data_IF_592211770182
#
_entry.id   IF_592211770182
#
_cell.length_a   1.000
_cell.length_b   1.000
_cell.length_c   1.000
_cell.angle_alpha   90.00
_cell.angle_beta   90.00
_cell.angle_gamma   90.00
#
_symmetry.space_group_name_H-M   'P 1'
#
loop_
_entity.id
_entity.type
_entity.pdbx_description
1 polymer ?
#
# COMPACT_ATOMS: atom_id res chain seq x y z
N UNK A 1 15.65 12.95 8.21
CA UNK A 1 14.74 11.93 8.12
C UNK A 1 15.20 10.11 9.15
N UNK A 2 14.37 9.81 9.70
CA UNK A 2 14.96 8.57 9.75
C UNK A 2 13.74 7.47 10.13
N UNK A 3 14.38 6.32 9.66
CA UNK A 3 13.66 5.09 9.32
C UNK A 3 14.27 3.80 10.30
N UNK A 4 13.89 2.90 10.55
CA UNK A 4 14.01 1.44 11.09
C UNK A 4 13.21 0.60 11.14
N UNK A 5 13.38 -0.91 11.12
CA UNK A 5 12.47 -2.01 11.53
C UNK A 5 11.53 -2.08 13.02
N UNK A 6 12.07 -0.79 13.82
CA UNK A 6 11.61 -0.93 14.96
C UNK A 6 9.99 -0.08 14.87
N UNK A 7 9.40 -0.35 15.82
CA UNK A 7 7.76 -0.02 16.20
C UNK A 7 7.81 1.02 16.83
N UNK A 8 9.41 1.28 18.16
CA UNK A 8 8.92 2.69 18.99
C UNK A 8 10.00 3.44 18.55
N UNK A 9 10.04 3.54 17.05
CA UNK A 9 10.45 4.60 16.32
C UNK A 9 9.85 4.99 15.24
N UNK A 10 9.61 6.50 15.26
CA UNK A 10 9.09 7.01 13.76
C UNK A 10 8.94 6.23 12.32
N UNK A 11 8.44 6.49 11.32
CA UNK A 11 8.98 5.90 10.08
C UNK A 11 9.11 4.50 9.71
N UNK A 12 8.76 3.38 10.70
CA UNK A 12 8.91 2.01 10.72
C UNK A 12 8.57 1.36 9.19
N UNK A 13 9.82 0.72 8.74
CA UNK A 13 9.87 0.10 7.67
C UNK A 13 9.57 -1.28 8.05
N UNK A 14 8.29 -2.13 7.29
CA UNK A 14 8.17 -3.48 7.80
C UNK A 14 6.93 -4.08 6.65
N UNK A 15 7.54 -5.25 6.32
CA UNK A 15 7.04 -6.09 5.45
C UNK A 15 5.57 -6.22 5.40
N UNK A 16 5.51 -5.98 6.99
CA UNK A 16 3.47 -6.54 6.21
C UNK A 16 3.00 -5.32 5.90
N UNK A 17 3.03 -4.16 5.04
CA UNK A 17 2.61 -3.26 4.34
C UNK A 17 2.98 -3.81 2.68
N UNK A 18 3.90 -4.36 2.56
CA UNK A 18 4.17 -5.34 1.35
C UNK A 18 3.21 -6.70 1.27
N UNK A 19 3.41 -7.34 1.68
CA UNK A 19 3.69 -8.86 1.34
C UNK A 19 1.90 -9.30 1.67
N UNK A 20 1.15 -8.57 2.74
CA UNK A 20 -0.34 -9.11 2.47
C UNK A 20 -1.40 -8.67 0.80
N UNK A 21 -0.48 -7.15 0.54
CA UNK A 21 -1.12 -6.39 -0.56
C UNK A 21 -0.97 -6.85 -1.70
N UNK A 22 0.55 -6.67 -2.02
CA UNK A 22 0.87 -7.64 -3.41
C UNK A 22 0.17 -8.46 -3.81
N UNK A 23 0.22 -10.14 -2.68
CA UNK A 23 0.10 -10.90 -2.83
C UNK A 23 -1.80 -11.02 -3.17
N UNK A 24 -2.57 -10.25 -2.43
CA UNK A 24 -3.64 -10.03 -2.65
C UNK A 24 -3.95 -9.91 -3.98
N UNK A 25 -3.59 -8.33 -4.32
CA UNK A 25 -3.61 -7.70 -5.87
C UNK A 25 -2.92 -9.10 -7.12
N UNK A 26 -1.98 -9.59 -6.84
CA UNK A 26 -1.54 -10.60 -8.01
C UNK A 26 -2.46 -11.71 -7.65
N UNK A 27 -3.20 -12.11 -6.38
CA UNK A 27 -3.81 -13.62 -6.97
C UNK A 27 -5.64 -13.33 -7.82
N UNK A 28 -5.59 -11.70 -7.36
CA UNK A 28 -6.95 -11.42 -7.64
C UNK A 28 -6.65 -11.40 -9.16
N UNK A 29 -6.26 -11.17 -9.93
CA UNK A 29 -5.97 -11.19 -11.31
C UNK A 29 -4.94 -12.43 -11.73
N UNK A 30 -5.10 -13.72 -10.72
CA UNK A 30 -4.03 -14.75 -11.71
C UNK A 30 -3.14 -14.62 -11.74
N UNK A 31 -1.89 -13.52 -11.56
CA UNK A 31 -0.50 -13.47 -11.93
C UNK A 31 0.03 -14.50 -11.72
N UNK A 32 1.22 -14.86 -12.83
CA UNK A 32 1.64 -16.25 -12.54
C UNK A 32 3.17 -15.68 -12.37
N UNK A 33 3.27 -14.62 -12.11
CA UNK A 33 4.67 -14.42 -11.39
C UNK A 33 4.45 -12.82 -11.09
N UNK A 34 5.56 -12.10 -9.96
CA UNK A 34 5.22 -10.82 -9.45
C UNK A 34 6.95 -10.56 -9.81
N UNK A 35 6.60 -9.62 -10.72
CA UNK A 35 7.56 -9.01 -11.98
C UNK A 35 7.85 -7.22 -11.43
N UNK A 36 8.43 -6.74 -11.68
CA UNK A 36 9.03 -5.50 -10.85
C UNK A 36 8.12 -4.49 -11.32
N UNK A 37 7.50 -4.31 -12.09
CA UNK A 37 6.88 -3.26 -12.55
C UNK A 37 5.25 -3.62 -11.57
N UNK A 38 5.05 -4.40 -11.25
CA UNK A 38 4.23 -5.08 -10.02
C UNK A 38 4.64 -4.36 -8.25
N UNK A 39 6.10 -4.75 -8.26
CA UNK A 39 6.34 -3.57 -6.75
C UNK A 39 6.67 -2.49 -7.14
N UNK A 40 6.80 -1.87 -8.28
CA UNK A 40 6.98 -0.72 -8.31
C UNK A 40 5.05 -0.33 -8.18
N UNK A 41 4.43 -0.69 -8.46
CA UNK A 41 2.99 0.14 -8.14
C UNK A 41 2.81 -0.54 -6.90
N UNK A 42 3.39 -1.00 -5.99
CA UNK A 42 3.12 -1.44 -4.58
C UNK A 42 3.54 -0.76 -3.73
N UNK A 43 4.54 0.01 -4.05
CA UNK A 43 5.68 1.54 -4.00
C UNK A 43 4.30 2.65 -3.59
N UNK A 44 4.14 2.61 -5.40
CA UNK A 44 3.26 4.14 -5.59
C UNK A 44 1.85 4.31 -5.09
N UNK A 45 1.41 3.09 -4.69
CA UNK A 45 0.13 2.41 -4.03
C UNK A 45 0.45 2.88 -2.14
N UNK A 46 1.61 2.41 -2.05
CA UNK A 46 2.17 2.95 -0.58
C UNK A 46 2.75 4.47 -0.47
N UNK A 47 2.81 5.08 -1.20
CA UNK A 47 3.00 6.44 -1.47
C UNK A 47 1.70 7.09 -1.88
N UNK A 48 0.93 6.74 -2.77
CA UNK A 48 -0.66 7.73 -2.16
C UNK A 48 -0.94 7.90 -1.31
N UNK A 49 -0.83 6.52 -0.12
CA UNK A 49 -1.73 6.13 0.78
C UNK A 49 -0.92 7.31 1.84
N UNK A 50 0.00 7.40 1.89
CA UNK A 50 0.84 8.01 2.92
C UNK A 50 0.82 9.67 2.80
N UNK A 51 0.05 10.01 1.67
CA UNK A 51 -0.12 11.25 1.18
C UNK A 51 -1.56 12.02 1.78
N UNK A 52 -2.22 10.76 1.59
CA UNK A 52 -3.86 11.17 2.19
C UNK A 52 -4.15 11.16 3.61
N UNK A 53 -4.92 12.12 3.98
CA UNK A 53 -5.63 12.97 5.13
C UNK A 53 -5.54 11.56 6.42
N UNK A 54 -5.01 11.54 7.24
CA UNK A 54 -5.21 10.23 8.11
C UNK A 54 -6.33 10.74 8.95
N UNK A 55 -7.43 9.19 8.78
CA UNK A 55 -8.32 9.16 9.29
C UNK A 55 -8.17 9.10 10.95
N UNK A 56 -9.26 9.98 11.78
CA UNK A 56 -9.08 10.56 13.11
C UNK A 56 -9.09 8.71 13.95
N UNK A 57 -10.08 7.92 13.29
CA UNK A 57 -9.77 6.56 14.23
C UNK A 57 -8.49 5.66 14.01
N UNK A 58 -7.54 6.45 13.44
CA UNK A 58 -6.25 5.81 13.26
C UNK A 58 -5.42 6.26 14.28
N UNK A 59 -5.96 7.99 14.56
CA UNK A 59 -4.88 9.20 15.62
C UNK A 59 -5.00 8.15 17.08
N UNK A 60 -6.51 7.59 17.19
CA UNK A 60 -6.96 7.27 18.04
C UNK A 60 -6.60 5.70 18.78
N UNK A 61 -6.75 5.07 17.68
CA UNK A 61 -5.67 3.75 17.57
C UNK A 61 -4.17 4.10 17.93
N UNK A 62 -3.39 5.04 17.52
CA UNK A 62 -1.91 5.00 18.15
C UNK A 62 -2.01 5.99 19.01
N UNK A 63 -2.88 6.68 20.05
CA UNK A 63 -2.81 7.61 20.72
C UNK A 63 -1.82 9.01 20.69
N UNK A 64 -2.23 9.67 19.12
CA UNK A 64 -1.43 10.84 18.67
C UNK A 64 -2.43 11.74 18.19
N UNK A 65 -2.18 12.99 18.23
CA UNK A 65 -2.84 14.20 18.15
C UNK A 65 -3.27 14.17 16.76
N UNK A 66 -2.10 13.82 16.05
CA UNK A 66 -1.65 14.57 14.48
C UNK A 66 -1.15 13.66 14.02
N UNK A 67 -0.93 13.36 13.28
CA UNK A 67 -0.59 12.62 11.57
C UNK A 67 -0.36 12.87 10.31
N UNK A 68 0.46 13.53 9.80
CA UNK A 68 0.99 14.42 8.48
C UNK A 68 1.81 13.69 7.60
N UNK A 69 1.52 13.60 6.24
CA UNK A 69 2.78 12.94 5.85
C UNK A 69 4.19 14.47 6.29
N UNK A 70 5.32 13.77 6.19
CA UNK A 70 6.33 15.16 7.09
C UNK A 70 7.26 14.10 7.90
N UNK A 71 8.57 14.79 8.10
CA UNK A 71 9.82 14.00 8.76
C UNK A 71 9.73 12.65 9.11
N UNK A 72 8.27 12.35 10.02
CA UNK A 72 8.22 11.85 11.10
C UNK A 72 6.90 10.61 10.78
N UNK A 73 6.55 10.57 9.41
CA UNK A 73 5.89 10.04 8.70
C UNK A 73 5.90 10.10 7.03
N UNK A 74 6.75 9.42 6.96
CA UNK A 74 6.60 8.60 5.58
C UNK A 74 6.07 7.76 4.85
N UNK A 75 5.71 6.26 5.89
CA UNK A 75 5.50 5.17 5.30
C UNK A 75 4.09 5.22 5.62
N UNK A 76 2.85 4.43 5.62
CA UNK A 76 1.76 4.19 6.49
C UNK A 76 2.18 3.42 7.68
N UNK A 77 1.05 3.62 8.65
CA UNK A 77 0.71 2.48 9.56
C UNK A 77 0.33 1.19 9.48
N UNK A 78 1.43 -0.34 9.21
CA UNK A 78 0.98 -1.34 9.81
C UNK A 78 -0.47 -1.62 9.33
N UNK A 79 -1.93 -1.31 10.08
CA UNK A 79 -2.71 -1.42 10.24
C UNK A 79 -3.71 -0.75 9.81
N UNK A 80 -3.13 0.63 9.11
CA UNK A 80 -4.02 1.35 7.89
C UNK A 80 -5.32 0.54 7.23
N UNK A 81 -6.19 0.87 7.43
CA UNK A 81 -7.19 -0.15 6.82
C UNK A 81 -7.22 0.01 5.05
N UNK A 82 -6.70 1.66 4.80
CA UNK A 82 -7.12 1.75 3.50
C UNK A 82 -5.81 0.85 2.90
N UNK A 83 -4.76 0.28 3.02
CA UNK A 83 -4.09 -0.20 2.44
C UNK A 83 -4.49 -1.15 1.53
N UNK A 84 -5.89 -1.61 2.01
CA UNK A 84 -6.50 -2.80 1.11
C UNK A 84 -7.18 -2.18 -0.49
N UNK A 85 -7.21 -0.78 -0.33
CA UNK A 85 -7.73 0.46 -1.36
C UNK A 85 -6.79 0.90 -2.51
N UNK A 86 -5.63 0.85 -1.51
CA UNK A 86 -3.99 1.38 -2.37
C UNK A 86 -3.54 0.59 -3.15
N UNK A 87 -2.75 -0.46 -2.63
CA UNK A 87 -1.78 -1.33 -2.79
C UNK A 87 -2.29 -2.64 -3.76
N UNK A 88 -3.42 -3.44 -2.80
CA UNK A 88 -3.77 -4.43 -4.35
C UNK A 88 -4.37 -3.65 -5.64
N UNK A 89 -4.94 -2.99 -6.07
CA UNK A 89 -5.41 -2.58 -7.54
C UNK A 89 -4.47 -2.10 -7.54
N UNK A 90 -3.29 -1.13 -7.54
CA UNK A 90 -2.44 -1.16 -8.19
C UNK A 90 -1.47 -2.12 -8.38
N UNK A 91 -1.42 -3.29 -7.58
CA UNK A 91 -0.55 -4.38 -8.07
C UNK A 91 -1.53 -4.88 -9.26
N UNK A 92 -2.71 -5.37 -9.20
CA UNK A 92 -3.41 -5.79 -9.82
C UNK A 92 -3.11 -5.27 -11.56
N UNK A 93 -3.83 -4.09 -11.11
CA UNK A 93 -3.22 -3.18 -12.65
C UNK A 93 -1.99 -3.95 -13.82
N UNK A 94 -0.91 -3.34 -12.80
CA UNK A 94 0.42 -3.41 -12.97
C UNK A 94 0.94 -5.12 -13.59
N UNK A 95 0.22 -6.28 -13.08
CA UNK A 95 0.19 -7.33 -13.55
C UNK A 95 -0.69 -7.51 -14.82
N UNK A 96 -1.74 -6.85 -14.76
CA UNK A 96 -2.07 -6.76 -16.51
C UNK A 96 -1.64 -6.22 -17.44
N UNK A 97 -1.16 -5.07 -17.44
CA UNK A 97 -0.41 -4.29 -17.90
C UNK A 97 0.76 -4.86 -18.38
N UNK A 98 1.73 -5.51 -17.93
CA UNK A 98 2.74 -6.13 -18.24
C UNK A 98 2.70 -7.67 -18.34
N UNK A 99 1.66 -7.85 -18.89
CA UNK A 99 0.93 -9.69 -19.43
C UNK A 99 1.35 -10.39 -18.80
N UNK A 100 1.49 -10.20 -17.00
CA UNK A 100 1.57 -11.32 -16.20
C UNK A 100 0.49 -11.97 -15.77
N UNK A 101 -0.48 -11.48 -16.14
CA UNK A 101 -2.22 -11.52 -15.41
C UNK A 101 -3.13 -12.37 -16.12
N UNK A 102 -3.47 -13.73 -15.44
CA UNK A 102 -4.57 -14.43 -16.09
C UNK A 102 -5.75 -14.24 -16.04
N UNK A 103 -6.42 -12.88 -15.70
CA UNK A 103 -7.14 -12.48 -15.50
C UNK A 103 -7.74 -11.20 -15.26
N UNK A 104 -9.08 -10.35 -15.79
CA UNK A 104 -9.10 -9.24 -16.45
C UNK A 104 -9.34 -8.54 -14.57
N UNK A 105 -9.25 -7.17 -14.72
CA UNK A 105 -9.59 -6.21 -13.45
C UNK A 105 -10.33 -6.16 -12.72
N UNK A 106 -10.12 -6.64 -10.90
CA UNK A 106 -12.23 -7.09 -10.10
C UNK A 106 -12.86 -5.82 -10.69
N UNK A 107 -14.14 -6.06 -10.78
CA UNK A 107 -14.89 -5.43 -10.66
C UNK A 107 -15.43 -4.46 -8.59
N UNK A 108 -14.62 -4.70 -8.34
CA UNK A 108 -15.00 -4.90 -6.96
C UNK A 108 -13.38 -3.81 -6.25
N UNK A 109 -12.60 -3.64 -7.05
CA UNK A 109 -11.49 -2.26 -7.22
C UNK A 109 -11.92 -1.41 -7.76
N UNK A 110 -11.90 -0.27 -6.85
CA UNK A 110 -11.51 1.28 -7.47
C UNK A 110 -10.61 1.33 -8.04
N UNK A 111 -9.70 1.95 -9.58
CA UNK A 111 -9.51 2.17 -9.95
C UNK A 111 -8.48 3.24 -9.02
N UNK A 112 -6.84 2.68 -8.57
CA UNK A 112 -6.23 3.72 -8.10
C UNK A 112 -5.98 4.74 -7.76
N UNK A 113 -6.96 5.69 -7.09
CA UNK A 113 -6.84 7.32 -7.15
C UNK A 113 -5.46 7.65 -7.77
N UNK A 114 -5.05 8.39 -8.41
CA UNK A 114 -4.17 9.03 -8.64
C UNK A 114 -2.73 7.86 -8.86
N UNK A 115 -2.48 7.10 -9.73
CA UNK A 115 -1.73 6.35 -10.16
C UNK A 115 -2.17 6.20 -12.26
#
# INVERSE_FOLDING_TARGET
IMATGRSDFPNQVNNVLGFPFIFRGALDVRAHAINREMQIAAVEGLRALTHEPVLPEMLELYHLEKLEFGPEYIIPKPFDPRLMDFVPPAVAQAAIESGVAGAGFPAHYKPAPHL
#
